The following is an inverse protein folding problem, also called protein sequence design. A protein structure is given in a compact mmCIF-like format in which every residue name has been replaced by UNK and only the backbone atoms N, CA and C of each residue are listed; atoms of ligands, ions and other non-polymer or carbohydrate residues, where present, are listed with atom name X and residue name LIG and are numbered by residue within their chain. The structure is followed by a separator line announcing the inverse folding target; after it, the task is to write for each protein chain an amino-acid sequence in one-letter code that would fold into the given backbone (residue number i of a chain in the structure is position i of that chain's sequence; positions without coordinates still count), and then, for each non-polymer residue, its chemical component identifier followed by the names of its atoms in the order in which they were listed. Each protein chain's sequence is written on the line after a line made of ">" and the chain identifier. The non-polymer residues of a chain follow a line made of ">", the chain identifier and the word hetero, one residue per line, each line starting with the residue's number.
data_IF_917047201637
#
_entry.id   IF_917047201637
#
_cell.length_a   1.000
_cell.length_b   1.000
_cell.length_c   1.000
_cell.angle_alpha   90.00
_cell.angle_beta   90.00
_cell.angle_gamma   90.00
#
_symmetry.space_group_name_H-M   'P 1'
#
loop_
_entity.id
_entity.type
_entity.pdbx_description
1 polymer ?
#
# COMPACT_ATOMS: atom_id res chain seq x y z
N UNK A 1 6.83 -18.73 16.29
CA UNK A 1 7.65 -17.93 15.42
C UNK A 1 6.49 -16.73 15.43
N UNK A 2 6.60 -15.85 15.95
CA UNK A 2 5.30 -14.70 16.05
C UNK A 2 5.43 -13.57 15.14
N UNK A 3 4.46 -13.58 14.36
CA UNK A 3 4.00 -12.78 13.29
C UNK A 3 3.73 -11.15 13.48
N UNK A 4 4.19 -10.13 13.77
CA UNK A 4 3.38 -9.08 13.80
C UNK A 4 2.73 -8.26 12.76
N UNK A 5 1.46 -8.06 12.49
CA UNK A 5 0.75 -7.62 11.17
C UNK A 5 0.36 -6.18 11.64
N UNK A 6 0.59 -4.80 11.21
CA UNK A 6 0.23 -3.56 10.62
C UNK A 6 -1.15 -3.58 10.38
N UNK A 7 -2.20 -2.55 10.50
CA UNK A 7 -3.21 -2.26 9.37
C UNK A 7 -4.08 -3.74 9.06
N UNK A 8 -4.45 -4.46 9.71
CA UNK A 8 -4.85 -6.18 9.47
C UNK A 8 -6.24 -6.07 8.84
N UNK A 9 -7.13 -4.90 9.01
CA UNK A 9 -8.14 -4.57 8.59
C UNK A 9 -8.25 -3.84 7.19
N UNK A 10 -7.24 -3.47 6.71
CA UNK A 10 -7.06 -2.96 5.53
C UNK A 10 -6.69 -3.59 4.12
N UNK A 11 -6.66 -2.60 3.21
CA UNK A 11 -6.81 -3.76 1.58
C UNK A 11 -5.73 -5.14 1.47
N UNK A 12 -4.44 -4.77 1.67
CA UNK A 12 -3.60 -5.82 1.68
C UNK A 12 -3.26 -6.30 2.97
N UNK A 13 -3.43 -5.56 4.86
CA UNK A 13 -3.25 -6.38 5.54
C UNK A 13 -4.47 -7.75 6.14
N UNK A 14 -5.50 -7.26 5.83
CA UNK A 14 -6.99 -7.88 5.88
C UNK A 14 -6.15 -9.30 4.94
N UNK A 15 -5.76 -9.28 4.19
CA UNK A 15 -5.72 -10.54 2.98
C UNK A 15 -4.06 -11.23 3.68
N UNK A 16 -3.32 -10.44 4.47
CA UNK A 16 -1.89 -10.64 4.77
C UNK A 16 -2.60 -11.98 6.31
N UNK A 17 -3.40 -11.14 6.68
CA UNK A 17 -4.19 -12.34 8.35
C UNK A 17 -4.64 -13.24 7.95
N UNK A 18 -5.35 -13.01 6.65
CA UNK A 18 -6.10 -14.52 6.32
C UNK A 18 -5.12 -15.52 6.20
N UNK A 19 -3.80 -15.42 5.29
CA UNK A 19 -3.20 -15.97 4.47
C UNK A 19 -2.25 -16.71 5.70
N UNK A 20 -1.64 -15.90 6.29
CA UNK A 20 -1.00 -16.67 7.77
C UNK A 20 -1.73 -17.72 8.38
N UNK A 21 -3.25 -17.06 9.09
CA UNK A 21 -4.38 -18.11 9.85
C UNK A 21 -4.42 -19.22 8.60
N UNK A 22 -4.23 -19.27 7.89
CA UNK A 22 -4.61 -20.40 6.64
C UNK A 22 -3.63 -21.61 6.55
N UNK A 23 -2.22 -20.51 6.89
CA UNK A 23 -1.12 -21.47 7.11
C UNK A 23 -0.90 -22.21 8.23
N UNK A 24 -1.98 -21.86 9.16
CA UNK A 24 -1.26 -22.65 10.58
C UNK A 24 -0.64 -21.60 11.91
N UNK A 25 -0.31 -19.98 11.01
CA UNK A 25 0.45 -19.51 12.35
C UNK A 25 -0.97 -18.41 12.80
N UNK A 26 -0.49 -18.20 14.07
CA UNK A 26 -1.29 -16.97 14.90
C UNK A 26 -0.57 -16.28 14.70
N UNK A 27 -1.18 -15.15 13.74
CA UNK A 27 -0.51 -13.86 14.17
C UNK A 27 -0.90 -12.43 15.02
N UNK A 28 -0.15 -11.68 15.65
CA UNK A 28 -0.66 -10.64 16.63
C UNK A 28 -0.76 -9.30 15.77
N UNK A 29 -1.72 -9.17 15.76
CA UNK A 29 -2.25 -8.12 15.33
C UNK A 29 -2.05 -6.28 15.32
N UNK A 30 -1.89 -5.79 14.98
CA UNK A 30 -1.90 -4.38 15.62
C UNK A 30 -2.89 -3.73 14.85
N UNK A 31 -4.24 -3.08 15.76
CA UNK A 31 -4.99 -2.28 15.35
C UNK A 31 -5.73 -1.33 16.19
N UNK A 32 -6.20 -0.08 16.31
CA UNK A 32 -6.86 0.70 16.90
C UNK A 32 -8.42 0.31 17.69
N UNK A 33 -8.86 -0.66 16.47
CA UNK A 33 -10.20 -1.43 17.24
C UNK A 33 -10.54 -2.61 16.54
N UNK A 34 -10.05 -3.62 17.55
CA UNK A 34 -10.45 -5.41 17.59
C UNK A 34 -11.90 -5.29 17.34
N UNK A 35 -12.83 -4.70 17.66
CA UNK A 35 -14.13 -5.05 16.96
C UNK A 35 -14.46 -4.86 15.44
N UNK A 36 -13.17 -4.57 14.66
CA UNK A 36 -13.26 -4.29 13.07
C UNK A 36 -12.69 -5.92 12.62
N UNK A 37 -12.61 -6.53 13.79
CA UNK A 37 -11.68 -8.07 12.47
C UNK A 37 -13.04 -8.43 12.38
N UNK A 38 -13.00 -9.64 11.52
CA UNK A 38 -14.35 -10.37 11.07
C UNK A 38 -14.04 -11.33 12.10
N UNK A 39 -15.54 -12.24 12.69
CA UNK A 39 -15.54 -12.45 13.52
C UNK A 39 -14.76 -13.92 13.42
N UNK A 40 -14.94 -14.79 12.77
CA UNK A 40 -14.17 -15.86 12.29
C UNK A 40 -12.62 -16.09 12.09
N UNK A 41 -11.95 -14.88 12.38
CA UNK A 41 -10.55 -14.42 12.47
C UNK A 41 -10.43 -14.51 13.94
N UNK A 42 -11.04 -13.84 14.99
CA UNK A 42 -10.68 -13.60 16.66
C UNK A 42 -10.25 -14.95 17.12
N UNK A 43 -10.83 -15.99 17.27
CA UNK A 43 -9.91 -16.91 17.52
C UNK A 43 -9.21 -17.43 17.08
N UNK A 44 -8.17 -17.04 15.73
CA UNK A 44 -6.94 -17.83 15.04
C UNK A 44 -5.94 -16.69 15.44
N UNK A 45 -6.40 -15.38 15.87
CA UNK A 45 -5.10 -14.18 16.39
C UNK A 45 -5.05 -13.82 16.84
N UNK A 46 -3.53 -13.43 17.76
CA UNK A 46 -3.88 -12.14 18.53
C UNK A 46 -3.90 -10.49 18.16
N UNK A 47 -5.07 -10.17 18.47
CA UNK A 47 -5.40 -8.58 18.27
C UNK A 47 -5.07 -7.88 19.62
N UNK A 48 -3.91 -7.24 19.66
CA UNK A 48 -3.31 -5.88 20.32
C UNK A 48 -4.27 -4.63 20.03
N UNK A 49 -5.14 -3.83 20.84
CA UNK A 49 -5.32 -2.85 20.65
C UNK A 49 -4.11 -1.66 20.54
N UNK A 50 -3.56 -1.11 19.75
CA UNK A 50 -2.31 -0.23 19.18
C UNK A 50 -2.82 1.38 18.16
N UNK A 51 -2.62 2.25 18.47
CA UNK A 51 -2.18 3.09 17.80
C UNK A 51 -1.20 3.08 17.46
N UNK A 52 -1.00 2.84 15.61
CA UNK A 52 0.63 2.88 15.25
C UNK A 52 1.43 4.53 15.43
N UNK A 53 0.80 5.69 15.72
CA UNK A 53 1.09 6.83 16.26
C UNK A 53 1.64 6.96 17.72
N UNK A 54 1.26 5.91 18.37
CA UNK A 54 1.99 5.95 19.45
C UNK A 54 3.23 4.94 20.04
N UNK A 55 4.33 5.59 19.63
CA UNK A 55 5.53 4.46 19.40
C UNK A 55 5.73 3.49 20.44
N UNK A 56 5.75 3.52 22.10
CA UNK A 56 5.86 3.25 22.97
C UNK A 56 5.12 2.07 22.59
N UNK A 57 3.56 2.27 22.62
CA UNK A 57 2.48 0.97 22.35
C UNK A 57 3.05 -0.09 21.71
N UNK A 58 3.34 0.30 20.25
CA UNK A 58 3.76 -0.66 19.47
C UNK A 58 4.99 -1.59 19.98
N UNK A 59 6.05 -0.77 20.58
CA UNK A 59 7.42 -1.27 20.91
C UNK A 59 7.03 -2.53 21.60
N UNK A 60 6.15 -2.11 22.84
CA UNK A 60 5.02 -2.91 23.82
C UNK A 60 4.81 -4.18 23.08
N UNK A 61 4.17 -3.93 21.81
CA UNK A 61 3.51 -4.48 21.37
C UNK A 61 4.08 -5.61 20.48
N UNK A 62 5.30 -5.11 19.89
CA UNK A 62 6.59 -5.84 18.56
C UNK A 62 7.52 -6.78 20.14
N UNK A 63 7.11 -6.91 21.33
CA UNK A 63 8.01 -7.88 22.23
C UNK A 63 7.50 -8.92 22.05
N UNK A 64 8.79 -9.72 21.24
CA UNK A 64 8.94 -11.38 21.30
C UNK A 64 8.62 -11.62 19.56
N UNK A 65 8.41 -10.42 19.06
CA UNK A 65 7.86 -10.65 17.48
C UNK A 65 9.44 -11.15 16.79
N UNK A 66 9.10 -12.48 15.62
CA UNK A 66 10.07 -12.47 14.84
C UNK A 66 10.40 -12.07 13.69
N UNK A 67 9.14 -11.56 12.92
CA UNK A 67 8.58 -11.20 12.19
C UNK A 67 7.92 -10.10 11.92
N UNK A 68 7.76 -9.25 10.88
CA UNK A 68 6.89 -7.78 10.81
C UNK A 68 6.45 -7.67 9.48
N UNK A 69 5.49 -7.33 9.19
CA UNK A 69 4.36 -6.70 8.19
C UNK A 69 4.10 -4.87 8.63
N UNK A 70 5.05 -4.42 7.91
CA UNK A 70 4.49 -2.69 8.55
C UNK A 70 4.18 -2.09 6.91
N UNK A 71 3.15 -1.20 7.61
CA UNK A 71 2.22 -0.45 6.84
C UNK A 71 2.49 1.44 7.52
N UNK A 72 2.47 2.29 6.41
CA UNK A 72 2.54 3.74 7.13
C UNK A 72 0.76 4.13 6.14
N UNK A 73 -0.07 3.60 6.93
CA UNK A 73 -1.57 4.32 6.84
C UNK A 73 -1.35 5.72 6.77
N UNK A 74 -2.58 6.64 6.17
CA UNK A 74 -2.37 7.37 6.06
C UNK A 74 -3.26 7.77 7.90
N UNK A 75 -2.50 9.07 8.92
CA UNK A 75 -3.13 9.39 9.91
C UNK A 75 -3.93 10.32 10.15
N UNK A 76 -4.21 11.14 9.08
CA UNK A 76 -4.82 12.03 8.87
C UNK A 76 -3.73 14.05 9.03
N UNK A 77 -2.79 13.14 9.62
CA UNK A 77 -1.59 14.62 9.91
C UNK A 77 -1.84 15.66 8.89
N UNK A 78 -1.48 16.89 9.15
CA UNK A 78 -1.25 17.81 8.35
C UNK A 78 0.31 17.87 7.44
N UNK A 79 0.93 17.21 7.98
CA UNK A 79 1.96 16.56 7.17
C UNK A 79 2.23 15.28 7.12
N UNK A 80 1.78 14.73 5.97
CA UNK A 80 1.63 13.15 5.69
C UNK A 80 2.97 12.49 5.25
N UNK A 81 4.50 13.53 4.98
CA UNK A 81 5.37 12.73 4.81
C UNK A 81 6.06 12.44 5.82
N UNK A 82 5.94 13.73 6.87
CA UNK A 82 6.94 13.52 8.19
C UNK A 82 5.82 12.28 9.14
N UNK A 83 4.38 12.43 8.85
CA UNK A 83 4.26 11.50 9.86
C UNK A 83 4.33 10.25 9.04
N UNK A 84 4.63 9.64 7.70
CA UNK A 84 5.00 8.59 7.92
C UNK A 84 6.53 7.78 7.93
N UNK A 85 7.09 9.10 8.19
CA UNK A 85 8.70 9.06 8.43
C UNK A 85 8.43 8.89 9.93
N UNK A 86 7.24 9.10 10.51
CA UNK A 86 7.73 9.17 11.94
C UNK A 86 7.11 7.24 12.05
N UNK A 87 6.27 7.05 11.62
CA UNK A 87 6.04 5.38 11.40
C UNK A 87 6.88 4.54 11.24
N UNK A 88 7.79 5.03 9.97
CA UNK A 88 9.04 4.58 9.85
C UNK A 88 10.01 4.13 11.07
N UNK A 89 10.19 5.04 11.44
CA UNK A 89 11.33 5.19 12.62
C UNK A 89 10.82 4.25 13.65
N UNK A 90 9.38 4.46 14.09
CA UNK A 90 9.14 3.61 14.55
C UNK A 90 9.55 1.68 14.56
N UNK A 91 8.90 1.88 13.51
CA UNK A 91 9.19 0.55 12.71
C UNK A 91 10.89 -0.43 12.86
N UNK A 92 11.72 0.89 12.36
CA UNK A 92 12.77 0.42 12.93
C UNK A 92 13.56 0.31 14.12
N UNK A 93 13.16 1.22 14.92
CA UNK A 93 13.37 0.49 16.42
C UNK A 93 12.53 -0.63 17.21
N UNK A 94 11.72 -0.78 16.72
CA UNK A 94 10.77 -2.05 17.12
C UNK A 94 12.16 -3.31 16.55
N UNK A 95 12.20 -3.05 15.46
CA UNK A 95 13.35 -3.93 14.64
C UNK A 95 15.00 -4.15 15.43
N UNK A 96 15.26 -3.34 16.14
CA UNK A 96 16.41 -2.55 16.54
C UNK A 96 16.61 -2.86 17.88
N UNK A 97 15.20 -2.58 18.64
CA UNK A 97 15.30 -3.05 19.92
C UNK A 97 14.61 -4.95 20.38
N UNK A 98 13.88 -5.27 19.16
CA UNK A 98 13.31 -6.17 19.80
C UNK A 98 13.77 -7.70 19.03
N UNK A 99 15.21 -7.34 17.95
CA UNK A 99 15.73 -8.46 17.21
C UNK A 99 14.77 -9.17 16.14
N UNK A 100 14.24 -8.12 15.59
CA UNK A 100 13.06 -8.72 14.49
C UNK A 100 13.95 -9.22 13.38
N UNK A 101 13.72 -10.25 13.38
CA UNK A 101 14.86 -11.09 12.02
C UNK A 101 14.16 -10.85 10.71
N UNK A 102 12.99 -10.60 10.54
CA UNK A 102 12.38 -10.19 9.56
C UNK A 102 10.96 -9.17 9.14
N UNK A 103 11.64 -8.19 7.96
CA UNK A 103 10.72 -7.17 8.09
C UNK A 103 9.76 -7.21 6.37
N UNK A 104 9.01 -7.32 6.39
CA UNK A 104 8.66 -6.96 4.97
C UNK A 104 7.74 -5.50 5.31
N UNK A 105 7.72 -4.58 4.55
CA UNK A 105 7.31 -3.51 4.11
C UNK A 105 6.84 -2.85 3.32
N UNK A 106 5.49 -2.75 3.05
CA UNK A 106 4.57 -2.06 1.90
C UNK A 106 5.05 -0.78 1.84
N UNK A 107 6.20 -0.51 0.39
CA UNK A 107 6.83 0.30 0.16
C UNK A 107 5.52 0.85 -1.68
N UNK A 108 6.07 1.85 -2.34
CA UNK A 108 5.44 1.83 -3.05
C UNK A 108 6.49 2.07 -4.37
N UNK A 109 6.20 2.02 -5.50
CA UNK A 109 6.73 2.66 -6.79
C UNK A 109 7.08 4.32 -6.41
N UNK A 110 8.00 4.67 -7.04
CA UNK A 110 8.03 5.76 -6.63
C UNK A 110 9.50 6.48 -5.38
N UNK A 111 9.41 4.77 -4.64
CA UNK A 111 10.00 5.64 -3.06
C UNK A 111 11.19 5.66 -3.48
N UNK A 112 12.15 5.22 -4.60
CA UNK A 112 13.56 4.71 -5.42
C UNK A 112 14.09 6.04 -5.46
N UNK A 113 13.03 6.95 -5.72
CA UNK A 113 13.39 8.89 -6.00
C UNK A 113 14.42 9.27 -4.86
N UNK A 114 13.54 8.42 -3.59
CA UNK A 114 14.05 9.27 -2.47
C UNK A 114 13.56 10.29 -1.76
N UNK A 115 13.47 11.55 -3.02
CA UNK A 115 12.51 12.33 -2.72
C UNK A 115 11.82 13.26 -4.15
N UNK A 116 10.82 13.96 -3.79
CA UNK A 116 10.09 14.32 -4.78
C UNK A 116 9.09 13.71 -5.84
N UNK A 117 8.58 12.65 -4.98
CA UNK A 117 7.38 11.64 -5.29
C UNK A 117 6.44 12.22 -3.95
N UNK A 118 6.17 13.05 -3.53
CA UNK A 118 4.95 13.88 -2.63
C UNK A 118 4.96 13.09 -1.57
N UNK A 119 3.54 12.39 -1.90
CA UNK A 119 3.35 11.70 -0.31
C UNK A 119 4.33 10.41 -0.20
N UNK A 120 4.86 9.88 -1.49
CA UNK A 120 5.86 8.79 -1.35
C UNK A 120 7.26 8.73 -0.96
N UNK A 121 7.45 10.01 -0.57
CA UNK A 121 8.81 10.35 -0.12
C UNK A 121 8.84 10.27 2.01
N UNK A 122 7.57 10.41 1.85
CA UNK A 122 7.29 9.97 2.96
C UNK A 122 7.85 7.79 3.31
N UNK A 123 7.50 7.51 2.58
CA UNK A 123 7.49 5.50 2.14
C UNK A 123 9.41 5.32 2.12
N UNK A 124 9.95 6.46 1.30
CA UNK A 124 10.78 6.78 0.80
C UNK A 124 11.98 6.23 2.24
N UNK A 125 11.65 7.54 3.05
CA UNK A 125 12.31 7.55 4.21
C UNK A 125 12.13 6.51 5.23
N UNK A 126 10.72 5.84 4.99
CA UNK A 126 10.34 5.01 5.89
C UNK A 126 11.58 3.15 5.82
N UNK A 127 12.09 3.49 4.11
CA UNK A 127 12.77 2.72 3.51
C UNK A 127 14.28 2.53 3.92
N UNK A 128 14.55 4.03 3.96
CA UNK A 128 15.95 4.11 4.42
C UNK A 128 15.92 3.89 6.32
N UNK A 129 15.35 4.37 6.94
CA UNK A 129 14.97 3.97 8.08
C UNK A 129 15.37 2.46 8.80
N UNK A 130 14.40 1.52 8.19
CA UNK A 130 14.31 0.12 8.15
C UNK A 130 16.00 -0.53 7.53
N UNK A 131 16.28 0.17 6.40
CA UNK A 131 17.76 -0.14 6.21
C UNK A 131 18.59 -0.14 7.10
N UNK A 132 18.96 1.01 7.49
CA UNK A 132 19.34 1.35 8.81
C UNK A 132 19.51 0.56 9.64
N UNK A 133 18.40 0.57 10.26
CA UNK A 133 18.30 -0.76 11.34
C UNK A 133 18.52 -2.21 10.96
N UNK A 134 18.68 -2.52 9.67
CA UNK A 134 19.05 -3.99 9.04
C UNK A 134 20.70 -3.62 8.84
N UNK A 135 21.54 -2.49 8.65
CA UNK A 135 22.88 -2.51 8.93
C UNK A 135 23.06 -3.00 10.22
N UNK A 136 22.64 -2.38 11.20
CA UNK A 136 23.20 -2.36 12.77
C UNK A 136 22.68 -3.62 13.03
N UNK A 137 21.74 -4.74 12.73
CA UNK A 137 21.02 -5.67 13.69
C UNK A 137 21.40 -7.06 12.69
N UNK A 138 21.64 -6.79 11.39
CA UNK A 138 22.09 -7.86 10.48
C UNK A 138 20.49 -9.03 10.46
N UNK A 139 19.26 -7.56 10.35
CA UNK A 139 17.74 -7.88 10.46
C UNK A 139 17.69 -8.20 9.01
N UNK A 140 16.92 -9.15 8.57
CA UNK A 140 16.52 -8.90 6.98
C UNK A 140 15.59 -8.08 6.71
N UNK A 141 15.34 -7.20 5.42
CA UNK A 141 14.47 -6.02 5.05
C UNK A 141 14.00 -6.28 3.82
N UNK A 142 12.33 -6.98 3.23
CA UNK A 142 12.30 -6.38 2.22
C UNK A 142 10.77 -5.44 1.93
N UNK A 143 11.36 -4.30 1.21
CA UNK A 143 10.50 -3.41 0.51
C UNK A 143 9.88 -3.97 -0.61
N UNK A 144 8.01 -4.09 -0.42
CA UNK A 144 7.88 -4.37 -0.98
C UNK A 144 6.90 -3.30 -2.07
N UNK A 145 7.57 -2.51 -3.27
CA UNK A 145 7.15 -1.52 -3.95
C UNK A 145 6.02 -1.85 -5.40
N UNK A 146 4.72 -1.95 -4.56
CA UNK A 146 3.75 -2.07 -5.07
C UNK A 146 3.03 -1.10 -5.77
N UNK A 147 2.63 -0.98 -7.56
CA UNK A 147 1.64 -0.58 -8.43
C UNK A 147 0.82 0.37 -8.12
N UNK A 148 0.34 0.77 -8.52
CA UNK A 148 -1.05 1.76 -8.57
C UNK A 148 -2.17 0.74 -8.18
N UNK A 149 -2.68 1.13 -6.64
CA UNK A 149 -3.97 0.13 -6.55
C UNK A 149 -5.11 0.23 -7.15
N UNK A 150 -5.55 -0.49 -7.77
CA UNK A 150 -7.16 -0.65 -8.38
C UNK A 150 -8.05 0.00 -7.51
N UNK A 151 -8.11 -0.66 -6.02
CA UNK A 151 -8.91 0.10 -5.46
C UNK A 151 -8.87 1.59 -4.83
N UNK A 152 -7.93 2.37 -5.80
CA UNK A 152 -8.08 3.88 -5.97
C UNK A 152 -9.39 4.55 -7.24
N UNK A 153 -9.62 3.52 -7.44
CA UNK A 153 -10.76 4.12 -8.62
C UNK A 153 -12.25 3.92 -7.69
N UNK A 154 -12.16 3.34 -6.39
CA UNK A 154 -13.37 3.68 -5.53
C UNK A 154 -13.57 5.02 -4.69
N UNK A 155 -12.60 5.50 -4.85
CA UNK A 155 -12.40 6.92 -4.46
C UNK A 155 -13.10 7.97 -5.95
N UNK A 156 -13.20 7.65 -6.99
CA UNK A 156 -13.45 8.01 -8.47
C UNK A 156 -15.17 7.16 -8.36
N UNK A 157 -15.64 6.60 -7.18
CA UNK A 157 -16.98 5.93 -7.96
C UNK A 157 -17.96 6.97 -8.69
N UNK A 158 -18.21 8.43 -8.04
CA UNK A 158 -18.99 9.32 -8.54
C UNK A 158 -19.05 9.55 -9.98
N UNK A 159 -17.35 10.02 -10.08
CA UNK A 159 -17.17 9.97 -11.14
C UNK A 159 -17.26 9.02 -12.40
N UNK A 160 -17.42 7.83 -11.97
CA UNK A 160 -17.57 6.42 -12.94
C UNK A 160 -18.63 6.99 -13.16
N UNK A 161 -19.71 6.84 -12.02
CA UNK A 161 -21.16 6.96 -12.31
C UNK A 161 -21.59 8.36 -13.58
N UNK A 162 -20.81 8.80 -13.32
CA UNK A 162 -20.91 10.27 -14.33
C UNK A 162 -20.12 9.62 -15.80
N UNK A 163 -19.82 8.85 -16.00
CA UNK A 163 -19.25 8.38 -17.33
C UNK A 163 -17.55 9.11 -17.92
N UNK A 164 -16.84 9.32 -16.49
CA UNK A 164 -15.58 9.82 -16.81
C UNK A 164 -14.93 8.93 -15.22
N UNK A 165 -13.63 8.81 -15.92
CA UNK A 165 -12.24 8.19 -15.21
C UNK A 165 -11.01 9.79 -15.55
N UNK A 166 -11.26 10.65 -14.07
CA UNK A 166 -10.39 11.89 -14.01
C UNK A 166 -8.62 11.54 -13.72
N UNK A 167 -8.30 12.07 -14.06
CA UNK A 167 -6.80 11.78 -13.86
C UNK A 167 -5.68 13.21 -14.26
N UNK A 168 -4.61 13.56 -13.33
CA UNK A 168 -3.59 14.20 -14.02
C UNK A 168 -2.24 13.99 -14.65
N UNK A 169 -2.72 12.70 -15.19
CA UNK A 169 -1.20 11.82 -15.35
C UNK A 169 -1.50 12.04 -16.91
N UNK A 170 -0.72 11.58 -17.86
CA UNK A 170 -1.01 11.36 -19.11
C UNK A 170 -1.65 10.19 -19.31
N UNK A 171 -2.86 10.63 -20.54
CA UNK A 171 -4.02 9.34 -21.24
C UNK A 171 -3.27 8.09 -21.69
N UNK A 172 -1.99 8.27 -22.28
CA UNK A 172 -1.13 7.41 -23.23
C UNK A 172 -0.26 7.05 -22.04
N UNK A 173 0.08 7.49 -21.61
CA UNK A 173 1.58 6.86 -20.17
C UNK A 173 1.10 5.20 -19.78
N UNK A 174 1.75 4.68 -19.35
CA UNK A 174 1.31 3.18 -19.20
C UNK A 174 1.44 3.12 -17.60
N UNK A 175 1.08 2.55 -16.98
CA UNK A 175 1.29 2.69 -15.43
C UNK A 175 0.70 1.31 -14.75
N UNK A 176 1.87 0.63 -13.70
CA UNK A 176 1.55 -0.93 -13.13
C UNK A 176 0.51 -0.79 -12.41
N UNK A 177 -0.66 -1.51 -13.00
CA UNK A 177 -2.13 -1.53 -11.40
C UNK A 177 -2.06 -2.87 -11.18
N UNK A 178 -2.28 -2.71 -9.97
CA UNK A 178 -2.33 -3.84 -8.94
C UNK A 178 -3.33 -4.23 -8.54
N UNK A 179 -3.94 -5.19 -7.71
CA UNK A 179 -4.87 -5.66 -7.12
C UNK A 179 -3.99 -5.30 -5.68
N UNK A 180 -4.59 -4.86 -4.50
CA UNK A 180 -4.30 -4.86 -3.03
C UNK A 180 -3.99 -6.28 -2.99
N UNK A 181 -5.00 -7.22 -3.00
CA UNK A 181 -4.95 -9.08 -2.58
C UNK A 181 -4.04 -9.57 -3.12
N UNK A 182 -3.30 -9.01 -4.37
CA UNK A 182 -2.11 -9.88 -4.83
C UNK A 182 -0.77 -9.49 -4.22
N UNK A 183 -0.95 -7.88 -3.41
CA UNK A 183 0.59 -7.88 -2.46
C UNK A 183 0.53 -8.76 -1.30
N UNK A 184 -0.73 -8.89 -0.89
CA UNK A 184 -1.75 -9.32 0.53
C UNK A 184 -0.55 -10.76 0.03
N UNK A 185 -0.68 -11.05 -0.99
CA UNK A 185 -0.15 -12.85 -1.50
C UNK A 185 0.89 -12.86 -0.93
N UNK A 186 2.27 -11.77 -1.80
CA UNK A 186 2.97 -11.74 -1.88
C UNK A 186 4.06 -11.22 -0.58
N UNK A 187 3.44 -10.29 0.15
CA UNK A 187 3.83 -10.13 1.59
C UNK A 187 3.48 -11.18 2.46
N UNK A 188 2.37 -12.09 2.12
CA UNK A 188 2.16 -13.18 3.29
C UNK A 188 3.06 -14.60 3.01
N UNK A 189 3.83 -14.20 1.43
CA UNK A 189 4.75 -15.36 1.10
C UNK A 189 6.14 -15.12 1.55
N UNK A 190 6.77 -13.78 1.58
CA UNK A 190 7.67 -13.30 2.19
C UNK A 190 7.78 -13.65 3.46
N UNK A 191 7.04 -13.76 4.50
CA UNK A 191 6.34 -13.66 5.87
C UNK A 191 6.42 -15.22 6.41
N UNK A 192 5.98 -16.17 5.24
CA UNK A 192 6.17 -17.53 5.53
C UNK A 192 7.51 -18.12 5.61
N UNK A 193 8.53 -17.39 4.66
CA UNK A 193 9.44 -17.78 3.74
C UNK A 193 10.98 -17.30 4.86
N UNK A 194 11.15 -18.25 5.57
CA UNK A 194 12.28 -17.98 6.56
C UNK A 194 14.03 -18.07 5.93
N UNK A 195 14.32 -18.18 4.78
CA UNK A 195 14.83 -18.39 4.12
C UNK A 195 16.19 -17.28 3.46
N UNK A 196 15.23 -16.02 3.21
CA UNK A 196 16.04 -14.89 2.51
C UNK A 196 16.53 -13.91 3.66
N UNK A 197 17.50 -13.26 3.15
CA UNK A 197 18.35 -12.28 3.78
C UNK A 197 18.61 -10.97 3.82
N UNK A 198 19.55 -10.45 4.31
CA UNK A 198 19.54 -9.02 3.76
C UNK A 198 18.62 -8.17 3.02
N UNK A 199 19.16 -7.02 2.55
CA UNK A 199 17.99 -6.00 2.18
C UNK A 199 17.48 -6.42 0.76
N UNK A 200 16.15 -6.27 0.54
CA UNK A 200 15.61 -6.92 -0.64
C UNK A 200 14.60 -5.86 -1.13
N UNK A 201 14.42 -5.32 -2.46
CA UNK A 201 13.41 -4.73 -2.81
C UNK A 201 12.83 -5.57 -4.07
N UNK A 202 11.81 -5.79 -3.78
CA UNK A 202 10.48 -6.42 -4.77
C UNK A 202 9.44 -5.44 -5.53
N UNK A 203 8.89 -5.49 -6.67
CA UNK A 203 8.27 -4.94 -7.42
C UNK A 203 7.19 -6.04 -6.94
N UNK A 204 5.72 -4.96 -7.05
CA UNK A 204 4.71 -5.74 -7.16
C UNK A 204 3.72 -5.36 -7.81
N UNK A 205 3.54 -5.67 -9.29
CA UNK A 205 3.04 -5.55 -10.17
C UNK A 205 1.55 -6.33 -11.03
N UNK A 206 0.73 -5.92 -11.48
CA UNK A 206 -0.25 -6.82 -12.01
C UNK A 206 0.04 -7.45 -13.62
N UNK A 207 -1.07 -7.87 -14.30
CA UNK A 207 -0.11 -8.52 -15.05
C UNK A 207 -0.34 -7.36 -16.40
N UNK A 208 -0.74 -6.41 -16.54
CA UNK A 208 -0.41 -5.89 -17.39
C UNK A 208 0.06 -4.25 -17.17
N UNK A 209 0.71 -3.66 -17.36
CA UNK A 209 0.67 -1.82 -17.39
C UNK A 209 -0.12 -1.52 -18.65
N UNK A 210 -1.46 -0.30 -17.66
CA UNK A 210 -2.41 -0.14 -18.40
C UNK A 210 -2.26 1.46 -18.62
N UNK A 211 -2.75 2.20 -19.82
CA UNK A 211 -3.13 3.40 -20.05
C UNK A 211 -3.88 3.97 -19.55
N UNK A 212 -4.43 5.09 -18.89
CA UNK A 212 -6.25 5.69 -18.48
C UNK A 212 -6.74 5.48 -19.40
N UNK A 213 -6.61 5.79 -21.07
CA UNK A 213 -7.55 5.37 -21.97
C UNK A 213 -7.88 3.50 -21.72
N UNK A 214 -6.95 2.55 -21.64
CA UNK A 214 -7.26 1.46 -21.19
C UNK A 214 -7.75 0.95 -19.84
N UNK A 215 -7.91 1.28 -19.21
CA UNK A 215 -8.26 1.26 -17.58
C UNK A 215 -9.30 1.90 -18.49
N UNK A 216 -10.23 2.82 -18.99
CA UNK A 216 -11.30 3.13 -19.49
C UNK A 216 -12.21 2.49 -19.47
N UNK A 217 -11.78 2.11 -20.92
CA UNK A 217 -12.38 0.46 -21.48
C UNK A 217 -12.09 -0.69 -21.13
N UNK A 218 -11.81 -1.32 -20.12
CA UNK A 218 -11.35 -2.28 -19.31
C UNK A 218 -12.48 -1.80 -18.10
N UNK A 219 -12.63 -0.67 -17.64
CA UNK A 219 -13.73 -0.40 -17.02
C UNK A 219 -15.05 -0.50 -17.39
N UNK A 220 -15.25 0.00 -18.73
CA UNK A 220 -15.92 0.38 -19.11
C UNK A 220 -16.64 -1.24 -19.92
N UNK A 221 -15.96 -2.01 -19.77
CA UNK A 221 -16.18 -3.05 -20.56
C UNK A 221 -16.59 -4.38 -19.70
N UNK A 222 -16.21 -4.16 -18.18
CA UNK A 222 -16.66 -5.18 -17.26
C UNK A 222 -17.62 -5.03 -16.42
N UNK A 223 -17.83 -3.69 -16.84
CA UNK A 223 -19.49 -3.09 -15.80
C UNK A 223 -20.14 -2.88 -16.76
N UNK A 224 -19.85 -2.93 -18.03
CA UNK A 224 -21.45 -2.58 -18.96
C UNK A 224 -21.89 -0.88 -18.55
N UNK A 225 -20.86 -0.08 -18.02
CA UNK A 225 -21.41 1.17 -17.81
C UNK A 225 -20.27 2.17 -18.76
N UNK A 226 -20.30 2.75 -19.84
CA UNK A 226 -19.37 3.33 -20.64
C UNK A 226 -18.52 4.88 -19.79
N UNK A 227 -17.81 4.68 -19.75
CA UNK A 227 -16.64 5.40 -19.07
C UNK A 227 -15.19 6.21 -20.16
N UNK A 228 -15.10 7.43 -19.95
CA UNK A 228 -14.15 7.70 -21.01
C UNK A 228 -12.90 8.26 -20.21
N UNK A 229 -11.47 8.53 -20.54
CA UNK A 229 -10.58 8.93 -19.49
C UNK A 229 -10.60 10.62 -20.09
N UNK A 230 -10.30 11.17 -18.85
CA UNK A 230 -10.28 12.84 -18.86
C UNK A 230 -9.12 13.30 -18.26
N UNK A 231 -8.49 13.85 -19.11
CA UNK A 231 -7.05 14.92 -18.16
C UNK A 231 -7.31 16.15 -17.52
N UNK A 232 -7.12 15.93 -15.84
CA UNK A 232 -7.30 17.46 -15.34
C UNK A 232 -5.64 17.97 -15.36
N UNK A 233 -5.94 18.84 -14.84
CA UNK A 233 -4.65 19.93 -14.38
C UNK A 233 -4.13 19.82 -13.14
N UNK A 234 -2.94 20.05 -12.37
CA UNK A 234 -2.75 19.88 -11.13
C UNK A 234 -3.13 21.22 -10.35
N UNK A 235 -3.62 22.02 -10.84
CA UNK A 235 -4.44 23.04 -10.13
C UNK A 235 -6.11 22.72 -10.00
N UNK A 236 -6.59 21.90 -11.20
CA UNK A 236 -7.81 21.55 -11.43
C UNK A 236 -7.69 20.24 -9.58
N UNK A 237 -6.83 19.30 -9.81
CA UNK A 237 -6.58 18.41 -8.60
C UNK A 237 -6.53 18.87 -7.22
N UNK A 238 -5.45 20.07 -7.34
CA UNK A 238 -5.42 21.10 -6.10
C UNK A 238 -6.89 21.81 -5.90
N UNK A 239 -7.66 22.25 -6.57
CA UNK A 239 -9.09 22.68 -6.15
C UNK A 239 -9.83 21.32 -5.70
N UNK A 240 -9.61 20.45 -6.53
CA UNK A 240 -10.73 19.19 -5.82
C UNK A 240 -10.74 18.72 -4.66
N UNK A 241 -9.11 18.67 -4.52
CA UNK A 241 -8.87 18.29 -2.76
C UNK A 241 -9.17 18.94 -1.92
N UNK A 242 -8.76 20.57 -2.33
CA UNK A 242 -8.88 21.40 -1.47
C UNK A 242 -10.49 21.79 -0.79
N UNK A 243 -11.03 21.11 -1.79
CA UNK A 243 -12.66 21.52 -1.95
C UNK A 243 -13.26 19.65 -0.93
N UNK A 244 -12.95 19.30 -0.83
CA UNK A 244 -12.42 17.99 0.00
C UNK A 244 -12.47 18.20 1.18
N UNK A 245 -11.20 19.37 1.87
CA UNK A 245 -11.17 19.50 2.98
C UNK A 245 -9.59 19.49 3.16
N UNK A 246 -8.58 18.89 2.43
CA UNK A 246 -7.34 18.50 2.70
C UNK A 246 -6.99 19.68 3.26
N UNK A 247 -5.73 19.77 4.36
CA UNK A 247 -4.82 21.01 4.32
C UNK A 247 -4.21 21.36 3.13
N UNK A 248 -2.97 22.42 3.04
CA UNK A 248 -2.66 22.75 1.60
C UNK A 248 -1.52 21.59 1.70
N UNK A 249 -1.13 20.99 2.79
CA UNK A 249 0.13 20.19 2.90
C UNK A 249 -0.08 18.79 2.24
N UNK A 250 -1.26 18.74 2.90
CA UNK A 250 -1.79 17.20 2.51
C UNK A 250 -2.41 17.72 1.12
N UNK A 251 -2.66 18.36 0.11
CA UNK A 251 -2.91 19.15 -1.19
C UNK A 251 -1.64 18.90 -2.00
N UNK A 252 -0.46 20.11 -1.31
CA UNK A 252 0.74 19.48 -2.21
C UNK A 252 1.78 18.38 -2.09
N UNK A 253 1.56 17.24 -1.02
CA UNK A 253 1.52 16.16 -1.03
C UNK A 253 0.96 15.24 -2.04
N UNK A 254 -0.51 15.16 -2.39
CA UNK A 254 -0.74 14.54 -3.08
C UNK A 254 -0.74 14.92 -4.73
N UNK A 255 -0.41 16.26 -4.83
CA UNK A 255 -0.13 16.66 -5.62
C UNK A 255 1.32 16.76 -6.65
N UNK A 256 2.21 16.36 -5.43
CA UNK A 256 3.77 16.28 -5.41
C UNK A 256 4.12 14.88 -6.07
N UNK A 257 3.14 13.83 -5.55
CA UNK A 257 3.07 12.56 -5.68
C UNK A 257 2.88 12.57 -7.38
N UNK A 258 1.79 13.26 -8.01
CA UNK A 258 0.98 12.54 -9.30
C UNK A 258 1.91 13.48 -10.47
N UNK A 259 2.94 14.65 -9.70
CA UNK A 259 3.78 15.31 -10.42
C UNK A 259 5.48 14.32 -10.72
N UNK A 260 5.34 13.86 -10.09
CA UNK A 260 6.71 13.45 -9.50
C UNK A 260 6.48 11.74 -10.01
N UNK A 261 5.44 11.62 -10.48
CA UNK A 261 5.68 10.43 -11.08
C UNK A 261 5.25 10.29 -12.36
N UNK A 262 4.90 11.33 -13.27
CA UNK A 262 5.13 11.41 -14.60
C UNK A 262 5.79 10.46 -15.24
N UNK A 263 7.14 10.53 -15.59
CA UNK A 263 8.11 10.18 -16.24
C UNK A 263 8.69 9.09 -15.30
N UNK A 264 8.53 8.71 -14.31
CA UNK A 264 8.87 7.54 -13.70
C UNK A 264 9.09 6.37 -14.33
N UNK A 265 10.03 5.60 -14.83
CA UNK A 265 10.83 4.36 -14.71
C UNK A 265 11.13 3.76 -13.85
N UNK A 266 10.11 2.37 -13.20
CA UNK A 266 10.16 1.63 -11.70
C UNK A 266 11.70 1.33 -12.00
N UNK A 267 12.79 1.56 -11.22
CA UNK A 267 13.58 0.62 -10.86
C UNK A 267 13.83 -0.72 -10.96
N UNK A 268 13.03 -1.45 -11.14
CA UNK A 268 12.54 -3.28 -10.39
C UNK A 268 11.09 -3.16 -11.85
N UNK A 269 11.55 -3.34 -13.37
CA UNK A 269 10.30 -3.31 -14.34
C UNK A 269 9.85 -4.45 -13.83
N UNK A 270 8.24 -4.38 -14.72
CA UNK A 270 7.23 -5.57 -14.72
C UNK A 270 7.77 -6.59 -15.39
N UNK A 271 8.03 -8.25 -14.36
CA UNK A 271 8.80 -9.28 -15.21
C UNK A 271 7.96 -10.45 -14.62
N UNK A 272 8.41 -11.39 -15.14
CA UNK A 272 7.50 -13.15 -14.25
C UNK A 272 8.15 -12.77 -12.65
N UNK A 273 8.81 -12.42 -12.41
CA UNK A 273 8.96 -12.39 -10.75
C UNK A 273 8.40 -11.44 -10.01
N UNK A 274 7.78 -10.30 -10.98
CA UNK A 274 7.66 -8.75 -10.17
C UNK A 274 5.36 -8.77 -10.70
N UNK A 275 5.09 -9.63 -11.79
CA UNK A 275 4.08 -10.31 -11.96
C UNK A 275 3.01 -10.84 -11.06
N UNK A 276 1.74 -9.76 -11.19
CA UNK A 276 0.82 -10.61 -10.27
C UNK A 276 -0.65 -10.88 -10.63
N UNK A 277 -1.62 -12.18 -10.86
CA UNK A 277 -1.64 -12.75 -11.54
C UNK A 277 -3.44 -11.70 -11.92
N UNK A 278 -3.81 -11.32 -10.92
CA UNK A 278 -5.26 -10.12 -10.71
C UNK A 278 -5.53 -9.82 -12.06
N UNK A 279 -6.64 -9.46 -12.87
CA UNK A 279 -6.49 -8.51 -13.85
C UNK A 279 -7.42 -7.47 -13.63
N UNK A 280 -7.12 -6.16 -13.99
CA UNK A 280 -8.11 -4.87 -13.74
C UNK A 280 -9.75 -5.41 -13.96
N UNK A 281 -9.59 -6.37 -15.09
CA UNK A 281 -11.13 -6.83 -15.89
C UNK A 281 -11.97 -7.21 -14.76
N UNK A 282 -10.99 -8.32 -13.75
CA UNK A 282 -11.60 -9.09 -13.15
C UNK A 282 -12.14 -8.27 -11.73
N UNK A 283 -10.95 -7.89 -11.70
CA UNK A 283 -11.28 -6.63 -10.13
C UNK A 283 -12.42 -5.83 -10.48
N UNK A 284 -12.71 -4.55 -11.43
CA UNK A 284 -13.71 -3.95 -11.51
C UNK A 284 -14.82 -4.95 -11.66
N UNK A 285 -15.26 -6.18 -12.74
CA UNK A 285 -16.46 -6.98 -12.53
C UNK A 285 -16.72 -7.40 -11.14
N UNK A 286 -15.83 -7.37 -10.19
CA UNK A 286 -16.44 -7.94 -8.70
C UNK A 286 -16.53 -6.50 -7.97
N UNK A 287 -15.85 -5.43 -8.25
CA UNK A 287 -16.18 -4.56 -6.84
C UNK A 287 -16.31 -3.14 -7.44
N UNK A 288 -16.66 -3.01 -9.15
CA UNK A 288 -17.53 -1.44 -9.36
C UNK A 288 -18.38 -1.93 -10.16
N UNK A 289 -18.74 -3.35 -10.80
CA UNK A 289 -19.74 -3.31 -11.28
C UNK A 289 -20.85 -3.31 -10.41
N UNK A 290 -20.87 -3.69 -9.44
CA UNK A 290 -22.32 -3.46 -8.33
C UNK A 290 -22.19 -1.93 -8.26
N UNK A 291 -21.29 -1.33 -8.66
CA UNK A 291 -21.44 0.05 -7.76
C UNK A 291 -22.05 1.18 -8.47
N UNK A 292 -21.59 0.44 -10.26
CA UNK A 292 -22.15 1.27 -11.31
C UNK A 292 -23.14 0.75 -11.85
N UNK A 293 -23.64 -0.19 -11.83
CA UNK A 293 -25.21 -0.47 -12.27
C UNK A 293 -26.50 -0.14 -11.27
N UNK A 294 -26.27 0.32 -10.33
CA UNK A 294 -27.39 0.95 -9.38
C UNK A 294 -27.98 2.09 -10.46
#
# INVERSE_FOLDING_TARGET
>A
MTIVVTTPTGNVGSRVTRLLVQAGVRPRLLLRDPARLEPGLRAHVDAVPVDLTDRDAVLRATEGATALYWVCPPTGADDPVAAAAELGETAARAVSTHGIGHTVFQSSVGAEKRSGAGDIDGLAHTEEALDAASDTTGAAVCHLRCGYFTTNLLMDVDDLRAGVLRTPWDLDAPMPWVDPRDDGDVAAARLLAADWTGRQVQAVHGPADLTWHEVAEVVSTATGHPVRAERISDDDLRAGLTAAGLTQRQVEAVVGMAAGLRDLEPEDPRTVLTSTPTTLAAWAHEHLRPLLAA
#
